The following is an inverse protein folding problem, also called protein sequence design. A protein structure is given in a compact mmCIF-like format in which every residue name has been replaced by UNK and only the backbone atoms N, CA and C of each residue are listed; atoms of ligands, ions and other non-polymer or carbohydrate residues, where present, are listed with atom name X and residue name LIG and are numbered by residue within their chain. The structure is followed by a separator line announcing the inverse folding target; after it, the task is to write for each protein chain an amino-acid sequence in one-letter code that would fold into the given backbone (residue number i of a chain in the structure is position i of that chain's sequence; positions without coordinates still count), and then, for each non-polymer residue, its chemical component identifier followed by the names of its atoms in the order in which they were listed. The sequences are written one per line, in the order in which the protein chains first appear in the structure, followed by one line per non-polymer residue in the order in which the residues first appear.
data_IF_864941012080
#
_entry.id   IF_864941012080
#
_cell.length_a   1.000
_cell.length_b   1.000
_cell.length_c   1.000
_cell.angle_alpha   90.00
_cell.angle_beta   90.00
_cell.angle_gamma   90.00
#
_symmetry.space_group_name_H-M   'P 1'
#
loop_
_entity.id
_entity.type
_entity.pdbx_description
1 polymer ?
#
# COMPACT_ATOMS: atom_id res chain seq x y z
N UNK A 1 3.61 1.49 -25.83
CA UNK A 1 3.77 2.33 -24.92
C UNK A 1 4.25 3.68 -25.53
N UNK A 2 3.89 4.40 -25.03
CA UNK A 2 3.91 6.14 -24.99
C UNK A 2 5.68 6.51 -25.01
N UNK A 3 6.13 7.29 -25.70
CA UNK A 3 7.65 7.83 -25.77
C UNK A 3 7.48 8.31 -23.88
N UNK A 4 6.38 8.94 -23.91
CA UNK A 4 6.27 9.40 -22.54
C UNK A 4 6.24 8.66 -21.38
N UNK A 5 6.17 7.43 -21.07
CA UNK A 5 5.91 6.05 -20.02
C UNK A 5 7.45 5.82 -20.38
N UNK A 6 8.17 5.31 -21.10
CA UNK A 6 9.69 5.29 -21.31
C UNK A 6 10.67 5.81 -20.55
N UNK A 7 10.45 7.25 -20.93
CA UNK A 7 10.80 8.48 -20.57
C UNK A 7 10.69 8.65 -18.76
N UNK A 8 9.93 8.59 -18.41
CA UNK A 8 9.39 7.95 -16.82
C UNK A 8 10.10 7.05 -16.35
N UNK A 9 10.02 6.14 -16.67
CA UNK A 9 11.00 4.76 -16.39
C UNK A 9 11.93 5.32 -16.53
N UNK A 10 13.03 5.73 -17.12
CA UNK A 10 14.32 6.03 -17.01
C UNK A 10 14.73 7.25 -16.06
N UNK A 11 14.07 7.77 -16.17
CA UNK A 11 14.40 9.50 -15.16
C UNK A 11 13.53 9.49 -13.62
N UNK A 12 12.33 8.58 -13.15
CA UNK A 12 11.68 8.18 -12.50
C UNK A 12 11.93 7.20 -11.57
N UNK A 13 11.64 7.13 -10.15
CA UNK A 13 11.97 6.31 -9.25
C UNK A 13 10.48 5.53 -8.82
N UNK A 14 9.98 6.97 -9.30
CA UNK A 14 8.10 6.77 -8.59
C UNK A 14 7.36 6.08 -9.31
N UNK A 15 7.85 5.66 -10.49
CA UNK A 15 6.15 5.33 -11.54
C UNK A 15 6.54 3.69 -12.18
N UNK A 16 5.73 2.89 -10.80
CA UNK A 16 5.65 1.66 -11.15
C UNK A 16 7.54 0.63 -11.07
N UNK A 17 8.32 0.68 -11.17
CA UNK A 17 9.94 0.30 -11.24
C UNK A 17 10.93 0.85 -11.98
N UNK A 18 11.89 0.99 -11.09
CA UNK A 18 13.22 1.33 -12.20
C UNK A 18 13.81 0.74 -12.97
N UNK A 19 14.36 0.93 -14.34
CA UNK A 19 15.68 0.42 -15.23
C UNK A 19 16.15 -0.79 -14.80
N UNK A 20 16.85 -0.35 -13.35
CA UNK A 20 17.39 -1.79 -12.64
C UNK A 20 16.69 -3.09 -12.04
N UNK A 21 15.27 -2.28 -11.09
CA UNK A 21 14.60 -3.13 -11.02
C UNK A 21 14.27 -4.22 -11.90
N UNK A 22 13.73 -3.63 -13.23
CA UNK A 22 13.44 -4.40 -14.18
C UNK A 22 14.36 -4.83 -15.08
N UNK A 23 15.22 -4.75 -15.10
CA UNK A 23 16.40 -5.54 -15.79
C UNK A 23 16.55 -6.59 -14.50
N UNK A 24 16.51 -6.40 -12.95
CA UNK A 24 17.05 -7.73 -12.09
C UNK A 24 15.44 -8.43 -12.33
N UNK A 25 14.45 -8.10 -12.35
CA UNK A 25 13.11 -9.25 -12.54
C UNK A 25 13.36 -9.56 -13.29
N UNK A 26 13.53 -9.16 -14.83
CA UNK A 26 14.06 -10.07 -15.84
C UNK A 26 14.95 -11.24 -16.36
N UNK A 27 16.17 -11.27 -15.24
CA UNK A 27 16.79 -12.05 -15.07
C UNK A 27 17.16 -12.57 -13.82
N UNK A 28 16.15 -12.35 -12.65
CA UNK A 28 15.95 -13.60 -11.81
C UNK A 28 14.60 -13.50 -11.19
N UNK A 29 13.66 -13.14 -11.46
CA UNK A 29 12.56 -12.70 -10.90
C UNK A 29 11.68 -13.76 -11.03
N UNK A 30 10.68 -14.87 -10.56
CA UNK A 30 10.16 -15.94 -10.52
C UNK A 30 8.69 -14.68 -10.12
N UNK A 31 7.90 -14.81 -10.99
CA UNK A 31 6.28 -14.33 -11.27
C UNK A 31 5.86 -15.09 -9.98
N UNK A 32 4.95 -14.64 -8.63
CA UNK A 32 4.12 -15.22 -8.25
C UNK A 32 2.86 -15.00 -8.07
N UNK A 33 2.40 -13.75 -8.45
CA UNK A 33 0.86 -13.66 -8.63
C UNK A 33 0.49 -11.91 -8.71
N UNK A 34 -0.63 -11.20 -8.81
CA UNK A 34 -0.83 -9.98 -9.09
C UNK A 34 -2.11 -9.97 -7.90
N UNK A 35 -2.41 -8.36 -7.59
CA UNK A 35 -3.26 -8.13 -6.89
C UNK A 35 -4.04 -7.40 -7.41
N UNK A 36 -5.37 -7.36 -6.95
CA UNK A 36 -6.95 -6.24 -7.41
C UNK A 36 -6.29 -5.22 -8.09
N UNK A 37 -5.04 -4.40 -7.23
CA UNK A 37 -4.57 -3.56 -8.19
C UNK A 37 -4.03 -3.03 -9.30
N UNK A 38 -3.76 -4.30 -9.63
CA UNK A 38 -2.47 -4.84 -10.23
C UNK A 38 -1.06 -4.47 -10.02
N UNK A 39 -0.58 -4.83 -8.96
CA UNK A 39 0.63 -4.70 -8.47
C UNK A 39 1.04 -5.62 -9.04
N UNK A 40 1.70 -6.73 -9.36
CA UNK A 40 3.10 -7.64 -9.48
C UNK A 40 3.54 -8.00 -8.79
N UNK A 41 3.69 -9.17 -8.26
CA UNK A 41 4.74 -9.62 -6.82
C UNK A 41 5.59 -10.94 -7.40
N UNK A 42 6.83 -11.08 -6.83
CA UNK A 42 7.95 -11.43 -7.34
C UNK A 42 8.99 -11.99 -6.44
N UNK A 43 9.68 -12.93 -6.79
CA UNK A 43 10.55 -14.03 -5.79
C UNK A 43 12.28 -14.08 -6.69
N UNK A 44 13.24 -14.10 -5.51
CA UNK A 44 14.20 -14.57 -6.59
C UNK A 44 14.33 -15.87 -6.84
N UNK A 45 15.11 -16.21 -7.96
CA UNK A 45 15.34 -17.58 -8.73
C UNK A 45 16.56 -17.73 -7.73
N UNK A 46 16.56 -19.30 -7.61
CA UNK A 46 17.62 -19.39 -6.79
C UNK A 46 18.46 -19.13 -5.18
N UNK A 47 19.30 -19.33 -5.10
CA UNK A 47 20.08 -19.16 -4.16
C UNK A 47 20.55 -17.84 -3.47
N UNK A 48 19.62 -16.40 -4.32
CA UNK A 48 19.55 -15.12 -3.93
C UNK A 48 19.24 -14.80 -2.29
N UNK A 49 19.61 -15.13 -1.48
CA UNK A 49 19.38 -15.18 -0.11
C UNK A 49 19.35 -13.47 0.34
N UNK A 50 18.70 -13.04 0.80
CA UNK A 50 18.89 -11.49 1.05
C UNK A 50 19.56 -11.64 2.27
N UNK A 51 20.65 -10.87 2.52
CA UNK A 51 21.99 -11.42 4.07
C UNK A 51 21.18 -10.84 4.89
N UNK A 52 20.05 -9.49 4.60
CA UNK A 52 19.53 -9.13 5.85
C UNK A 52 18.88 -9.82 6.60
N UNK A 53 18.01 -10.82 5.81
CA UNK A 53 16.59 -10.86 6.01
C UNK A 53 16.75 -12.47 6.34
N UNK A 54 18.25 -13.26 6.01
CA UNK A 54 18.17 -14.42 5.48
C UNK A 54 17.26 -15.64 4.88
N UNK A 55 16.59 -15.12 3.92
CA UNK A 55 15.35 -15.64 3.10
C UNK A 55 15.34 -15.25 1.31
N UNK A 56 14.80 -15.84 0.83
CA UNK A 56 14.30 -15.73 -0.75
C UNK A 56 14.28 -13.41 -0.70
N UNK A 57 14.68 -13.18 -1.71
CA UNK A 57 14.10 -11.78 -2.04
C UNK A 57 13.42 -11.51 -2.80
N UNK A 58 12.14 -11.01 -1.41
CA UNK A 58 10.66 -11.00 -2.31
C UNK A 58 10.42 -9.83 -2.78
N UNK A 59 9.60 -9.04 -3.47
CA UNK A 59 9.28 -7.54 -3.92
C UNK A 59 8.45 -7.40 -5.19
N UNK A 60 7.65 -6.25 -5.25
CA UNK A 60 6.39 -5.55 -5.65
C UNK A 60 7.05 -4.76 -6.70
N UNK A 61 6.09 -5.16 -8.26
CA UNK A 61 6.34 -4.05 -9.14
C UNK A 61 4.78 -3.28 -8.77
N UNK A 62 4.82 -2.36 -8.95
CA UNK A 62 3.40 -1.41 -8.35
C UNK A 62 2.64 -1.00 -9.98
N UNK A 63 1.75 -0.93 -10.26
CA UNK A 63 0.85 -0.25 -11.17
C UNK A 63 0.56 0.58 -11.16
N UNK A 64 1.12 1.79 -12.29
CA UNK A 64 1.65 3.11 -12.03
C UNK A 64 2.25 3.90 -10.87
N UNK A 65 1.94 4.70 -9.73
CA UNK A 65 2.38 5.13 -8.85
C UNK A 65 3.04 4.33 -7.87
N UNK A 66 4.20 4.04 -7.17
CA UNK A 66 4.89 3.60 -6.63
C UNK A 66 4.63 4.09 -4.88
N UNK A 67 3.44 3.22 -4.19
CA UNK A 67 2.94 3.55 -2.57
C UNK A 67 3.16 2.56 -2.39
N UNK A 68 4.11 2.14 -0.76
CA UNK A 68 3.50 1.02 -0.03
C UNK A 68 2.30 0.81 0.27
N UNK A 69 1.31 1.85 1.03
CA UNK A 69 -0.02 1.53 0.94
C UNK A 69 -0.44 1.29 0.11
N UNK A 70 -0.38 0.84 -1.20
CA UNK A 70 -0.94 -0.14 -2.21
C UNK A 70 -1.00 -1.41 -2.22
N UNK A 71 -0.02 -2.16 -1.35
CA UNK A 71 -0.21 -3.16 -0.84
C UNK A 71 -0.90 -3.80 -0.32
N UNK A 72 -2.16 -5.06 -0.84
CA UNK A 72 -3.05 -5.18 0.40
C UNK A 72 -2.01 -6.19 1.43
N UNK A 73 -3.15 -6.68 2.81
CA UNK A 73 -2.38 -7.03 3.90
C UNK A 73 -2.02 -8.15 3.82
N UNK A 74 -2.14 -9.31 3.00
CA UNK A 74 -1.80 -10.47 2.61
C UNK A 74 -0.51 -10.67 2.06
N UNK A 75 -0.61 -9.70 1.19
CA UNK A 75 0.96 -9.83 -0.04
C UNK A 75 2.06 -8.80 0.98
N UNK A 76 1.58 -7.95 2.09
CA UNK A 76 2.25 -7.83 2.84
C UNK A 76 2.53 -8.29 3.69
N UNK A 77 2.00 -8.89 4.49
CA UNK A 77 2.48 -9.94 5.27
C UNK A 77 3.49 -11.49 4.19
N UNK A 78 3.40 -11.85 3.17
CA UNK A 78 4.15 -12.07 2.08
C UNK A 78 5.32 -11.37 1.93
N UNK A 79 5.23 -10.35 1.23
CA UNK A 79 6.55 -9.30 1.26
C UNK A 79 7.48 -9.52 2.78
N UNK A 80 6.94 -9.57 3.83
CA UNK A 80 7.75 -9.12 4.86
C UNK A 80 8.21 -10.49 6.02
N UNK A 81 8.01 -11.93 4.80
CA UNK A 81 8.12 -13.03 5.37
C UNK A 81 7.84 -13.20 6.52
N UNK A 82 6.42 -13.02 7.38
CA UNK A 82 5.77 -13.22 7.96
C UNK A 82 4.82 -15.05 7.86
N UNK A 83 4.66 -14.56 6.57
CA UNK A 83 3.81 -15.71 5.97
C UNK A 83 4.42 -16.36 4.78
N UNK A 84 4.52 -17.48 4.04
CA UNK A 84 5.29 -18.36 3.11
C UNK A 84 4.32 -18.10 2.12
N UNK A 85 3.07 -18.60 2.58
CA UNK A 85 2.10 -19.27 1.51
C UNK A 85 1.94 -17.81 0.48
N UNK A 86 2.29 -17.32 -0.54
CA UNK A 86 1.37 -16.20 -1.45
C UNK A 86 -0.22 -15.93 -1.50
N UNK A 87 -0.56 -15.13 -1.21
CA UNK A 87 -1.53 -14.90 -1.42
C UNK A 87 -2.83 -15.65 -2.80
N UNK A 88 -2.00 -15.56 -3.79
CA UNK A 88 -2.52 -16.46 -4.53
C UNK A 88 -2.48 -17.54 -4.42
N UNK A 89 -2.16 -18.33 -3.39
CA UNK A 89 -1.93 -19.89 -3.21
C UNK A 89 -2.97 -20.18 -2.15
N UNK A 90 -3.10 -19.61 -1.08
CA UNK A 90 -3.72 -19.42 -0.23
C UNK A 90 -5.52 -19.02 0.01
N UNK A 91 -6.45 -20.17 0.34
CA UNK A 91 -7.75 -19.89 0.77
C UNK A 91 -8.16 -19.51 1.99
N UNK A 92 -8.33 -17.83 1.72
CA UNK A 92 -8.10 -16.96 2.96
C UNK A 92 -9.59 -16.55 2.77
N UNK A 93 -10.62 -16.75 3.80
CA UNK A 93 -11.71 -16.29 3.76
C UNK A 93 -12.26 -15.28 4.54
N UNK A 94 -12.15 -14.15 4.16
CA UNK A 94 -12.59 -12.57 5.53
C UNK A 94 -13.42 -12.83 5.97
N UNK A 95 -12.54 -12.78 7.52
CA UNK A 95 -14.30 -12.40 8.74
C UNK A 95 -14.70 -10.83 8.23
N UNK A 96 -16.03 -11.48 8.36
CA UNK A 96 -17.75 -10.29 8.26
C UNK A 96 -16.99 -8.88 8.36
N UNK A 97 -16.02 -8.46 9.45
CA UNK A 97 -15.59 -7.48 9.85
C UNK A 97 -14.76 -6.70 9.04
N UNK A 98 -13.68 -7.18 8.23
CA UNK A 98 -12.66 -6.63 7.19
C UNK A 98 -13.32 -6.03 6.52
N UNK A 99 -12.58 -5.03 5.94
CA UNK A 99 -13.26 -3.87 4.90
C UNK A 99 -12.39 -4.32 3.93
N UNK A 100 -12.64 -3.86 2.38
CA UNK A 100 -11.87 -4.14 1.58
C UNK A 100 -10.46 -2.93 1.53
N UNK A 101 -9.28 -3.47 1.46
CA UNK A 101 -8.45 -2.61 1.27
C UNK A 101 -8.37 -1.55 0.76
N UNK A 102 -7.80 -0.21 1.05
CA UNK A 102 -7.98 1.23 0.53
C UNK A 102 -6.39 1.65 1.19
N UNK A 103 -5.65 1.98 -0.08
CA UNK A 103 -4.63 2.81 -0.44
C UNK A 103 -4.29 4.22 0.63
N UNK A 104 -3.43 4.63 1.10
CA UNK A 104 -3.55 5.82 2.16
C UNK A 104 -3.82 6.88 1.41
N UNK A 105 -4.98 7.82 1.79
CA UNK A 105 -6.19 8.48 1.26
C UNK A 105 -5.43 10.05 1.88
N UNK A 106 -4.36 10.41 2.96
CA UNK A 106 -3.52 11.53 3.06
C UNK A 106 -3.44 12.59 1.77
N UNK A 107 -3.94 13.33 1.87
CA UNK A 107 -3.73 14.46 0.89
C UNK A 107 -4.56 14.36 -0.30
N UNK A 108 -5.24 13.62 -0.06
CA UNK A 108 -6.80 13.61 -1.24
C UNK A 108 -8.04 13.83 -0.43
N UNK A 109 -9.17 14.17 -1.44
CA UNK A 109 -10.26 14.74 -0.84
C UNK A 109 -10.95 13.61 0.33
N UNK A 110 -10.23 12.68 -0.26
CA UNK A 110 -11.17 11.57 0.79
C UNK A 110 -10.41 11.38 2.23
N UNK A 111 -9.35 11.87 2.48
CA UNK A 111 -9.04 11.81 3.58
C UNK A 111 -9.41 12.10 4.86
N UNK A 112 -9.52 10.91 5.58
CA UNK A 112 -10.30 11.33 7.08
C UNK A 112 -10.34 12.55 7.79
N UNK A 113 -10.87 12.91 8.03
CA UNK A 113 -11.12 14.66 8.86
C UNK A 113 -11.89 14.36 9.82
N UNK A 114 -11.03 14.63 11.21
CA UNK A 114 -12.01 14.36 12.38
C UNK A 114 -12.99 15.56 12.14
N UNK A 115 -14.09 15.41 13.12
CA UNK A 115 -15.45 16.17 13.30
C UNK A 115 -14.63 17.70 14.34
N UNK A 116 -14.41 18.55 13.76
CA UNK A 116 -13.68 19.90 14.47
C UNK A 116 -12.38 20.28 14.42
N UNK A 117 -11.95 19.59 13.48
CA UNK A 117 -11.10 19.90 12.47
C UNK A 117 -11.19 21.44 11.77
N UNK A 118 -10.11 22.02 11.53
CA UNK A 118 -10.24 23.25 10.87
C UNK A 118 -9.84 23.23 9.80
N UNK A 119 -9.82 22.20 8.80
CA UNK A 119 -10.40 21.51 7.69
C UNK A 119 -11.41 20.73 7.18
N UNK A 120 -12.61 20.13 8.41
CA UNK A 120 -13.82 20.14 8.34
C UNK A 120 -14.63 21.34 8.42
N UNK A 121 -15.95 20.92 7.85
CA UNK A 121 -16.73 21.81 7.31
C UNK A 121 -17.55 22.01 8.94
N UNK A 122 -17.23 20.85 9.52
CA UNK A 122 -18.57 20.62 10.96
C UNK A 122 -18.28 20.75 12.49
N UNK A 123 -18.87 21.25 13.52
CA UNK A 123 -18.87 21.59 14.60
C UNK A 123 -18.45 20.07 15.20
N UNK A 124 -17.56 19.71 15.78
CA UNK A 124 -17.60 18.07 16.72
C UNK A 124 -19.36 18.25 17.60
N UNK A 125 -19.72 16.92 17.34
CA UNK A 125 -20.67 16.83 18.68
C UNK A 125 -20.54 17.52 19.92
N UNK A 126 -21.57 18.15 20.94
CA UNK A 126 -21.12 17.87 22.04
C UNK A 126 -20.51 16.76 22.77
N UNK A 127 -20.21 16.89 23.70
CA UNK A 127 -19.63 15.91 24.68
C UNK A 127 -20.02 16.37 26.08
N UNK A 128 -20.26 15.26 26.71
CA UNK A 128 -20.13 15.29 28.80
C UNK A 128 -19.66 16.44 28.90
N UNK A 129 -18.45 16.54 28.74
CA UNK A 129 -17.23 17.30 29.22
C UNK A 129 -17.57 18.97 28.80
N UNK A 130 -18.17 19.31 27.76
CA UNK A 130 -18.53 20.25 27.33
C UNK A 130 -18.67 21.57 28.44
N UNK A 131 -17.67 22.48 28.44
CA UNK A 131 -18.31 23.52 29.53
C UNK A 131 -19.46 24.61 28.57
N UNK A 132 -20.79 24.51 29.20
CA UNK A 132 -21.84 25.65 28.88
C UNK A 132 -21.88 27.31 29.80
N UNK A 133 -21.27 27.75 29.07
CA UNK A 133 -21.14 29.36 29.57
C UNK A 133 -22.18 29.83 30.39
N UNK A 134 -22.22 30.35 31.54
CA UNK A 134 -23.57 30.78 32.15
C UNK A 134 -23.32 31.62 31.74
N UNK A 135 -25.33 32.20 30.98
CA UNK A 135 -25.46 33.73 30.98
C UNK A 135 -26.23 34.25 32.07
N UNK A 136 -25.91 35.47 32.12
CA UNK A 136 -27.04 36.23 33.30
C UNK A 136 -28.49 36.34 33.14
N UNK A 137 -29.33 35.96 33.66
CA UNK A 137 -30.92 36.21 33.02
C UNK A 137 -31.48 35.18 32.39
N UNK A 138 -30.78 34.09 32.58
CA UNK A 138 -31.64 33.10 32.05
C UNK A 138 -32.32 32.21 33.19
#
# INVERSE_FOLDING_TARGET
MALKDTLLRVFTWWNGQTVSLALQTARTGIFVGEDDFGNKYYKAEGALIDRSVGSERRWVVYNGYADASKVPPGWRGWLCHNVDLAPSEENYTPHAWQKPHLENQTGTPNAYRPQGSQLSWGQRPAATGDYVSWTPGE
#
